data_IF_220795834020
#
_entry.id   IF_220795834020
#
_cell.length_a   1.000
_cell.length_b   1.000
_cell.length_c   1.000
_cell.angle_alpha   90.00
_cell.angle_beta   90.00
_cell.angle_gamma   90.00
#
_symmetry.space_group_name_H-M   'P 1'
#
loop_
_entity.id
_entity.type
_entity.pdbx_description
1 polymer ?
#
# COMPACT_ATOMS: atom_id res chain seq x y z
N UNK A 1 8.80 -19.67 -23.96
CA UNK A 1 9.22 -18.65 -22.70
C UNK A 1 9.72 -19.27 -21.62
N UNK A 2 8.95 -20.17 -20.93
CA UNK A 2 9.86 -21.21 -19.92
C UNK A 2 11.29 -21.82 -20.16
N UNK A 3 11.42 -22.30 -21.54
CA UNK A 3 12.36 -22.59 -21.57
C UNK A 3 14.13 -21.71 -21.81
N UNK A 4 13.64 -20.27 -22.01
CA UNK A 4 14.31 -18.95 -22.37
C UNK A 4 14.97 -18.66 -21.34
N UNK A 5 14.36 -19.02 -19.90
CA UNK A 5 14.14 -18.08 -18.24
C UNK A 5 14.89 -19.66 -18.19
N UNK A 6 14.82 -20.75 -18.61
CA UNK A 6 15.73 -21.63 -17.92
C UNK A 6 17.36 -21.63 -18.65
N UNK A 7 17.70 -21.04 -20.02
CA UNK A 7 18.59 -20.59 -20.39
C UNK A 7 19.25 -19.60 -19.62
N UNK A 8 18.67 -18.67 -19.41
CA UNK A 8 19.30 -17.37 -18.83
C UNK A 8 19.65 -17.89 -17.36
N UNK A 9 19.01 -19.05 -16.47
CA UNK A 9 19.54 -19.50 -15.53
C UNK A 9 20.61 -20.25 -15.23
N UNK A 10 20.72 -20.96 -16.26
CA UNK A 10 21.76 -21.28 -16.77
C UNK A 10 23.24 -20.57 -17.21
N UNK A 11 22.64 -19.80 -17.46
CA UNK A 11 24.17 -18.74 -18.19
C UNK A 11 24.00 -18.02 -16.60
N UNK A 12 23.70 -17.47 -15.76
CA UNK A 12 23.96 -16.98 -14.51
C UNK A 12 24.90 -17.45 -13.92
N UNK A 13 24.24 -19.13 -13.91
CA UNK A 13 24.92 -20.14 -13.09
C UNK A 13 26.58 -20.51 -13.50
N UNK A 14 26.63 -20.35 -14.81
CA UNK A 14 27.80 -21.03 -15.31
C UNK A 14 29.41 -19.39 -15.57
N UNK A 15 28.37 -18.30 -15.17
CA UNK A 15 28.98 -17.21 -14.67
C UNK A 15 29.44 -16.35 -16.30
N UNK A 16 28.71 -16.68 -17.05
CA UNK A 16 28.52 -16.70 -18.50
C UNK A 16 28.71 -14.98 -18.82
N UNK A 17 29.82 -14.43 -19.77
CA UNK A 17 30.13 -13.01 -20.05
C UNK A 17 28.78 -12.64 -20.79
N UNK A 18 27.43 -12.62 -20.75
CA UNK A 18 26.62 -12.16 -21.42
C UNK A 18 26.15 -10.51 -20.29
N UNK A 19 25.18 -9.99 -21.10
CA UNK A 19 24.29 -9.40 -20.35
C UNK A 19 23.03 -9.55 -19.98
N UNK A 20 22.94 -10.62 -18.88
CA UNK A 20 21.75 -10.93 -18.09
C UNK A 20 20.75 -10.26 -17.90
N UNK A 21 21.06 -9.01 -17.45
CA UNK A 21 19.85 -7.68 -17.19
C UNK A 21 19.37 -7.45 -18.30
N UNK A 22 19.83 -7.08 -19.49
CA UNK A 22 19.12 -6.92 -21.06
C UNK A 22 18.02 -7.87 -21.37
N UNK A 23 18.94 -9.38 -21.20
CA UNK A 23 18.25 -10.58 -21.63
C UNK A 23 16.84 -10.92 -20.43
N UNK A 24 17.20 -10.51 -19.26
CA UNK A 24 15.84 -10.52 -18.40
C UNK A 24 14.84 -9.32 -18.87
N UNK A 25 15.67 -8.12 -19.49
CA UNK A 25 14.11 -7.31 -19.75
C UNK A 25 13.69 -7.52 -20.68
N UNK A 26 14.09 -8.21 -21.80
CA UNK A 26 13.83 -8.51 -23.13
C UNK A 26 12.39 -9.83 -22.61
N UNK A 27 12.79 -10.63 -21.94
CA UNK A 27 11.64 -11.96 -21.51
C UNK A 27 10.74 -11.06 -20.58
N UNK A 28 10.95 -10.41 -20.02
CA UNK A 28 9.88 -10.09 -18.84
C UNK A 28 8.86 -9.04 -20.06
N UNK A 29 9.17 -8.17 -21.13
CA UNK A 29 8.91 -7.30 -22.03
C UNK A 29 8.09 -8.21 -22.79
N UNK A 30 8.73 -9.30 -23.00
CA UNK A 30 8.03 -10.05 -23.63
C UNK A 30 6.65 -11.18 -23.23
N UNK A 31 7.07 -11.58 -21.92
CA UNK A 31 6.09 -12.13 -21.02
C UNK A 31 4.72 -11.12 -20.84
N UNK A 32 4.74 -9.54 -20.49
CA UNK A 32 3.71 -8.76 -20.26
C UNK A 32 3.21 -8.61 -21.44
N UNK A 33 3.02 -9.14 -22.40
CA UNK A 33 2.63 -8.86 -24.28
C UNK A 33 2.04 -10.01 -23.57
N UNK A 34 2.44 -11.45 -23.82
CA UNK A 34 2.01 -12.93 -23.93
C UNK A 34 0.97 -13.39 -22.91
N UNK A 35 0.96 -12.43 -21.59
CA UNK A 35 0.21 -12.18 -20.57
C UNK A 35 -0.30 -10.99 -20.14
N UNK A 36 -1.36 -10.70 -20.94
CA UNK A 36 -1.80 -9.19 -20.57
C UNK A 36 -2.76 -9.32 -19.23
N UNK A 37 -3.44 -9.85 -18.52
CA UNK A 37 -3.76 -10.41 -17.48
C UNK A 37 -2.88 -10.63 -15.98
N UNK A 38 -1.91 -10.96 -16.29
CA UNK A 38 -0.74 -10.79 -15.22
C UNK A 38 -0.10 -10.35 -14.32
N UNK A 39 -1.12 -9.28 -13.73
CA UNK A 39 -0.90 -8.50 -12.94
C UNK A 39 0.85 -8.16 -12.37
N UNK A 40 0.89 -9.71 -11.38
CA UNK A 40 2.03 -9.69 -10.92
C UNK A 40 3.38 -9.42 -11.86
N UNK A 41 3.57 -9.98 -13.39
CA UNK A 41 4.17 -10.00 -14.05
C UNK A 41 4.64 -8.22 -14.14
N UNK A 42 3.67 -7.14 -14.14
CA UNK A 42 4.07 -6.18 -14.24
C UNK A 42 4.81 -5.25 -13.06
N UNK A 43 4.64 -5.79 -12.44
CA UNK A 43 5.01 -5.52 -10.91
C UNK A 43 6.68 -5.66 -10.94
N UNK A 44 7.21 -6.71 -11.64
CA UNK A 44 8.67 -7.16 -11.61
C UNK A 44 9.14 -5.73 -12.53
N UNK A 45 9.92 -4.95 -11.71
CA UNK A 45 10.41 -3.92 -12.87
C UNK A 45 11.68 -4.28 -13.22
N UNK A 46 11.85 -3.89 -14.13
CA UNK A 46 13.18 -3.87 -15.33
C UNK A 46 14.51 -3.70 -14.45
N UNK A 47 15.41 -4.62 -15.01
CA UNK A 47 16.85 -4.76 -14.09
C UNK A 47 17.44 -3.45 -15.14
N UNK A 48 18.43 -2.58 -14.04
CA UNK A 48 19.77 -2.00 -14.37
C UNK A 48 20.50 -2.99 -15.13
N UNK A 49 21.53 -2.44 -16.06
CA UNK A 49 22.88 -3.61 -16.82
C UNK A 49 23.99 -3.80 -15.84
N UNK A 50 24.10 -2.55 -14.86
CA UNK A 50 24.96 -3.23 -13.33
C UNK A 50 24.16 -3.42 -12.07
N UNK A 51 22.98 -4.74 -12.28
CA UNK A 51 22.16 -5.24 -11.40
C UNK A 51 23.29 -6.62 -11.08
N UNK A 52 23.16 -6.71 -9.52
CA UNK A 52 23.60 -7.71 -8.63
C UNK A 52 22.79 -9.30 -9.54
N UNK A 53 24.03 -9.88 -9.90
CA UNK A 53 23.56 -11.66 -10.04
C UNK A 53 22.29 -12.18 -9.29
N UNK A 54 22.27 -12.06 -7.83
CA UNK A 54 21.38 -12.38 -6.88
C UNK A 54 20.24 -11.59 -7.05
N UNK A 55 19.96 -10.30 -7.54
CA UNK A 55 18.78 -9.37 -7.86
C UNK A 55 18.28 -10.15 -9.27
N UNK A 56 19.17 -10.51 -9.82
CA UNK A 56 18.41 -11.44 -11.25
C UNK A 56 17.90 -12.26 -11.13
N UNK A 57 18.60 -13.49 -10.38
CA UNK A 57 18.21 -14.60 -9.76
C UNK A 57 16.92 -14.27 -9.27
N UNK A 58 16.63 -13.85 -8.14
CA UNK A 58 15.11 -13.34 -7.90
C UNK A 58 14.28 -13.06 -8.36
N UNK A 59 14.24 -12.21 -9.42
CA UNK A 59 13.40 -11.73 -9.95
C UNK A 59 12.74 -12.72 -11.31
N UNK A 60 13.84 -13.66 -11.73
CA UNK A 60 13.83 -14.47 -13.03
C UNK A 60 12.62 -15.60 -12.52
N UNK A 61 13.26 -15.92 -10.94
CA UNK A 61 12.45 -16.47 -10.17
C UNK A 61 11.27 -16.50 -9.76
N UNK A 62 11.05 -15.09 -9.69
CA UNK A 62 9.17 -15.25 -9.51
C UNK A 62 8.70 -15.13 -10.67
N UNK A 63 9.66 -14.40 -11.84
CA UNK A 63 8.76 -14.60 -13.68
C UNK A 63 8.38 -16.01 -13.91
N UNK A 64 9.70 -16.63 -13.54
CA UNK A 64 9.09 -18.33 -13.79
C UNK A 64 7.72 -19.16 -12.75
N UNK A 65 7.95 -18.39 -12.14
CA UNK A 65 6.30 -18.44 -10.89
C UNK A 65 5.63 -18.21 -11.29
N UNK A 66 5.07 -17.07 -11.77
CA UNK A 66 3.98 -16.34 -12.38
C UNK A 66 3.64 -17.08 -13.82
N UNK A 67 4.98 -17.81 -14.72
CA UNK A 67 4.32 -18.32 -16.06
C UNK A 67 4.44 -19.64 -15.83
N UNK A 68 4.62 -20.09 -15.21
CA UNK A 68 4.34 -21.23 -14.62
C UNK A 68 2.37 -21.96 -14.25
N UNK A 69 2.36 -20.70 -13.32
CA UNK A 69 0.61 -20.39 -13.10
C UNK A 69 -0.06 -19.82 -14.23
N UNK A 70 0.52 -19.02 -14.91
CA UNK A 70 -0.51 -18.72 -15.88
C UNK A 70 -0.63 -20.15 -16.85
N UNK A 71 0.62 -20.77 -17.74
CA UNK A 71 0.46 -21.74 -18.41
C UNK A 71 0.23 -22.97 -17.95
N UNK A 72 -0.20 -23.47 -16.90
CA UNK A 72 -0.79 -24.35 -15.96
C UNK A 72 -2.21 -24.32 -16.22
N UNK A 73 -2.75 -23.81 -16.74
CA UNK A 73 -4.16 -23.30 -16.26
C UNK A 73 -4.63 -23.30 -15.35
N UNK A 74 -3.97 -23.17 -14.32
CA UNK A 74 -4.20 -23.14 -13.14
C UNK A 74 -4.82 -21.34 -12.57
N UNK A 75 -6.08 -21.18 -13.08
CA UNK A 75 -6.23 -19.95 -12.46
C UNK A 75 -5.90 -19.85 -11.32
N UNK A 76 -5.38 -18.82 -11.27
CA UNK A 76 -5.36 -18.07 -9.70
C UNK A 76 -6.40 -18.20 -9.17
N UNK A 77 -7.06 -19.33 -7.80
CA UNK A 77 -8.28 -19.87 -7.99
C UNK A 77 -8.78 -18.46 -8.07
N UNK A 78 -9.80 -18.96 -9.29
CA UNK A 78 -10.88 -17.86 -9.30
C UNK A 78 -11.91 -18.62 -7.81
N UNK A 79 -12.17 -17.30 -7.28
CA UNK A 79 -12.78 -17.75 -6.42
C UNK A 79 -14.07 -18.85 -6.90
N UNK A 80 -14.24 -20.21 -6.35
CA UNK A 80 -15.30 -20.54 -6.41
C UNK A 80 -16.35 -20.09 -5.46
N UNK A 81 -16.99 -19.69 -6.30
CA UNK A 81 -18.45 -19.12 -5.52
C UNK A 81 -18.41 -18.86 -4.27
N UNK A 82 -17.83 -17.67 -3.58
CA UNK A 82 -17.85 -17.06 -2.44
C UNK A 82 -19.13 -15.91 -3.23
N UNK A 83 -20.51 -16.52 -3.02
CA UNK A 83 -21.38 -15.44 -3.52
C UNK A 83 -21.20 -14.27 -3.59
N UNK A 84 -21.33 -13.57 -4.50
CA UNK A 84 -21.62 -11.83 -4.66
C UNK A 84 -22.14 -11.78 -3.68
N UNK A 85 -21.31 -11.36 -2.33
CA UNK A 85 -21.64 -10.38 -1.01
C UNK A 85 -22.06 -9.37 -1.97
N UNK A 86 -23.58 -8.84 -1.45
CA UNK A 86 -24.14 -7.28 -1.67
C UNK A 86 -22.98 -6.41 -1.29
N UNK A 87 -22.69 -5.52 -2.21
CA UNK A 87 -22.05 -4.59 -2.12
C UNK A 87 -20.78 -4.17 -1.67
N UNK A 88 -19.71 -4.50 -2.70
CA UNK A 88 -18.53 -3.67 -3.03
C UNK A 88 -18.60 -2.39 -2.88
N UNK A 89 -19.54 -1.93 -1.92
CA UNK A 89 -19.33 -0.26 -1.84
C UNK A 89 -18.47 0.66 -1.65
N UNK A 90 -16.70 0.12 -2.21
CA UNK A 90 -15.51 0.70 -1.34
C UNK A 90 -15.24 1.50 -2.77
N UNK A 91 -14.63 2.36 -2.64
CA UNK A 91 -14.17 3.69 -3.71
C UNK A 91 -12.62 3.12 -3.95
N UNK A 92 -11.77 2.53 -2.82
CA UNK A 92 -10.15 2.71 -2.59
C UNK A 92 -9.92 1.33 -1.73
N UNK A 93 -8.96 0.81 -2.53
CA UNK A 93 -8.23 -0.17 -2.00
C UNK A 93 -7.63 -0.22 -0.95
N UNK A 94 -7.34 -0.62 0.03
CA UNK A 94 -6.47 -0.66 1.93
C UNK A 94 -5.76 -1.15 1.63
N UNK A 95 -4.54 -1.06 2.10
CA UNK A 95 -3.13 -2.00 2.51
C UNK A 95 -3.40 -2.38 3.66
N UNK A 96 -3.04 -3.70 4.13
CA UNK A 96 -2.45 -3.66 5.31
C UNK A 96 -1.36 -3.14 5.95
N UNK A 97 -1.67 -2.26 6.77
CA UNK A 97 -0.17 -1.65 7.68
C UNK A 97 -0.23 -1.78 9.31
N UNK A 98 0.64 -1.83 9.60
CA UNK A 98 1.23 -1.81 11.17
C UNK A 98 1.62 -0.43 11.67
N UNK A 99 1.29 0.56 12.03
CA UNK A 99 1.98 2.14 12.42
C UNK A 99 1.27 2.50 13.52
N UNK A 100 1.94 2.40 14.47
CA UNK A 100 1.71 3.67 15.62
C UNK A 100 0.82 4.84 15.70
N UNK A 101 -0.15 5.13 15.86
CA UNK A 101 -0.76 6.23 15.73
C UNK A 101 -1.41 6.78 17.30
N UNK A 102 -1.18 8.65 17.13
CA UNK A 102 -2.39 9.11 18.14
C UNK A 102 -3.74 9.54 17.69
N UNK A 103 -4.92 9.14 17.90
CA UNK A 103 -5.96 9.66 17.64
C UNK A 103 -6.15 10.96 18.39
N UNK A 104 -5.92 11.98 18.40
CA UNK A 104 -6.50 13.56 18.64
C UNK A 104 -7.60 14.10 18.59
N UNK A 105 -8.36 14.70 19.94
CA UNK A 105 -9.97 14.76 20.08
C UNK A 105 -9.51 16.40 20.09
N UNK A 106 -10.77 17.30 19.13
CA UNK A 106 -10.79 18.73 19.91
C UNK A 106 -10.55 18.80 21.11
N UNK A 107 -10.73 18.21 21.97
CA UNK A 107 -10.40 18.75 23.60
C UNK A 107 -8.82 18.79 24.14
N UNK A 108 -8.14 18.24 23.23
CA UNK A 108 -6.79 17.60 23.54
C UNK A 108 -6.33 16.38 23.60
N UNK A 109 -7.97 15.62 24.12
CA UNK A 109 -6.97 14.77 24.57
C UNK A 109 -6.76 13.60 23.40
N UNK A 110 -6.10 12.51 23.64
CA UNK A 110 -4.49 11.90 22.76
C UNK A 110 -5.42 10.34 22.79
N UNK A 111 -5.69 9.68 22.00
CA UNK A 111 -5.57 8.10 22.26
C UNK A 111 -4.62 7.30 21.63
N UNK A 112 -3.86 6.63 22.12
CA UNK A 112 -3.03 5.36 21.80
C UNK A 112 -4.08 4.48 20.73
N UNK A 113 -3.05 4.08 19.49
CA UNK A 113 -3.72 3.49 18.22
C UNK A 113 -3.24 3.24 17.63
N UNK A 114 -3.08 1.66 17.15
CA UNK A 114 -2.28 1.30 15.98
C UNK A 114 -2.97 1.31 14.43
N UNK A 115 -2.41 1.75 13.71
CA UNK A 115 -3.48 1.73 12.20
C UNK A 115 -3.21 0.29 11.37
N UNK A 116 -3.79 -0.18 11.08
CA UNK A 116 -4.21 -1.60 10.63
C UNK A 116 -4.38 -1.88 8.93
N UNK A 117 -5.34 -0.83 8.51
CA UNK A 117 -5.01 -0.87 6.81
C UNK A 117 -5.50 0.82 6.41
N UNK A 118 -4.96 1.45 5.40
CA UNK A 118 -4.66 2.18 4.79
C UNK A 118 -4.83 2.38 3.33
N UNK A 119 -5.38 3.69 2.55
CA UNK A 119 -5.24 3.97 1.79
C UNK A 119 -4.96 5.51 1.54
N UNK A 120 -4.81 6.48 0.37
CA UNK A 120 -4.18 7.68 0.16
C UNK A 120 -5.36 8.38 1.03
N UNK A 121 -6.60 8.32 1.13
CA UNK A 121 -7.69 9.23 1.73
C UNK A 121 -8.52 8.36 2.84
N UNK A 122 -7.99 6.78 3.48
CA UNK A 122 -8.97 6.39 4.32
C UNK A 122 -7.49 5.51 5.42
N UNK A 123 -7.84 5.90 6.68
CA UNK A 123 -7.25 4.88 7.17
C UNK A 123 -8.64 4.35 8.24
N UNK A 124 -8.23 2.86 9.12
CA UNK A 124 -8.37 2.22 10.05
C UNK A 124 -7.36 1.80 11.23
N UNK A 125 -7.82 2.59 12.56
CA UNK A 125 -7.84 2.89 13.62
C UNK A 125 -8.11 1.54 14.83
N UNK A 126 -6.99 1.00 15.48
CA UNK A 126 -7.36 0.02 16.51
C UNK A 126 -6.94 0.82 17.76
N UNK A 127 -7.65 1.20 18.71
CA UNK A 127 -7.22 1.89 20.32
C UNK A 127 -6.50 0.63 20.70
N UNK A 128 -5.46 1.56 21.53
CA UNK A 128 -4.32 0.53 22.24
C UNK A 128 -5.04 -0.28 23.29
N UNK A 129 -4.45 -1.25 24.35
CA UNK A 129 -4.87 -1.34 25.49
C UNK A 129 -6.63 -1.71 25.77
N UNK A 130 -6.94 -2.86 24.57
CA UNK A 130 -8.41 -3.22 24.63
C UNK A 130 -9.33 -2.10 24.73
N UNK A 131 -9.70 -0.63 24.30
CA UNK A 131 -9.91 -0.14 24.53
C UNK A 131 -11.28 -0.40 23.57
N UNK A 132 -12.56 0.28 23.82
CA UNK A 132 -13.21 -0.26 22.42
C UNK A 132 -13.81 1.36 21.96
N UNK A 133 -14.13 1.70 20.91
CA UNK A 133 -14.01 3.17 19.97
C UNK A 133 -15.83 3.49 21.19
N UNK A 134 -16.11 3.95 22.01
CA UNK A 134 -16.77 4.15 22.49
C UNK A 134 -17.01 5.81 22.32
N UNK A 135 -17.79 6.44 22.07
CA UNK A 135 -18.36 7.86 22.02
C UNK A 135 -17.60 8.24 20.47
N UNK A 136 -17.39 7.57 20.01
CA UNK A 136 -17.00 8.31 18.45
C UNK A 136 -18.16 8.45 17.75
N UNK A 137 -18.87 9.49 16.78
CA UNK A 137 -19.95 10.28 16.01
C UNK A 137 -19.40 9.83 14.73
N UNK A 138 -20.15 9.07 13.95
CA UNK A 138 -20.22 9.67 12.73
C UNK A 138 -19.64 11.38 12.38
N UNK A 139 -19.03 11.18 11.28
CA UNK A 139 -18.35 12.67 11.10
C UNK A 139 -17.79 13.68 11.71
N UNK A 140 -17.49 13.23 12.74
CA UNK A 140 -16.88 13.54 14.14
C UNK A 140 -15.47 13.67 13.55
N UNK A 141 -14.89 15.54 13.89
CA UNK A 141 -13.39 15.69 13.01
C UNK A 141 -12.81 15.63 13.76
N UNK A 142 -11.08 14.66 13.75
CA UNK A 142 -10.37 14.47 14.48
C UNK A 142 -8.91 14.91 13.74
N UNK A 143 -8.00 15.12 14.67
CA UNK A 143 -6.74 14.64 14.13
C UNK A 143 -6.32 13.39 14.08
N UNK A 144 -4.78 12.71 12.95
CA UNK A 144 -4.09 11.60 13.82
C UNK A 144 -3.20 12.16 13.45
N UNK A 145 -2.03 11.91 14.21
CA UNK A 145 -0.65 11.59 14.59
C UNK A 145 -0.10 9.75 13.72
N UNK A 146 0.80 9.85 13.13
CA UNK A 146 1.06 8.90 12.49
C UNK A 146 2.39 8.61 13.31
N UNK A 147 2.82 7.25 13.85
CA UNK A 147 4.76 7.41 13.97
C UNK A 147 5.12 6.06 12.85
N UNK A 148 5.93 6.33 12.12
CA UNK A 148 6.77 5.51 11.63
C UNK A 148 7.75 4.47 11.73
N UNK A 149 7.97 3.03 12.16
CA UNK A 149 9.21 2.63 12.64
C UNK A 149 10.59 3.22 11.83
N UNK A 150 11.49 3.14 12.65
CA UNK A 150 12.71 3.36 12.42
C UNK A 150 13.59 4.78 12.33
N UNK A 151 12.62 5.45 12.22
CA UNK A 151 13.32 7.05 12.05
C UNK A 151 13.07 7.94 13.07
N UNK A 152 11.62 7.84 13.95
CA UNK A 152 10.98 9.05 14.50
C UNK A 152 10.42 9.60 13.48
N UNK A 153 10.12 9.56 12.10
CA UNK A 153 9.55 10.16 11.36
C UNK A 153 8.19 10.13 11.48
N UNK A 154 7.13 11.39 11.99
CA UNK A 154 5.71 11.69 12.44
C UNK A 154 5.26 12.44 11.35
N UNK A 155 4.17 12.46 11.00
CA UNK A 155 3.02 13.39 10.60
C UNK A 155 1.65 13.37 10.69
N UNK A 156 1.24 14.25 10.47
CA UNK A 156 -0.13 14.98 11.18
C UNK A 156 -1.22 15.09 10.28
N UNK A 157 -2.44 14.02 10.41
CA UNK A 157 -3.73 14.65 9.38
C UNK A 157 -5.03 15.04 9.92
N UNK A 158 -5.28 16.05 9.27
CA UNK A 158 -6.67 15.93 10.06
C UNK A 158 -7.84 14.99 8.93
N UNK A 159 -8.68 14.55 9.73
CA UNK A 159 -9.44 13.27 9.85
C UNK A 159 -11.05 13.36 10.25
N UNK A 160 -11.41 12.33 9.80
CA UNK A 160 -13.23 12.62 9.60
C UNK A 160 -13.48 11.24 10.20
N UNK A 161 -14.38 10.75 11.19
CA UNK A 161 -14.84 9.42 11.61
C UNK A 161 -15.72 9.22 10.47
N UNK A 162 -16.00 8.09 9.88
CA UNK A 162 -16.77 7.54 8.41
C UNK A 162 -17.24 6.67 8.88
N UNK A 163 -16.80 5.80 9.65
CA UNK A 163 -17.23 4.16 10.45
C UNK A 163 -16.46 4.03 11.97
N UNK A 164 -17.12 3.19 12.85
CA UNK A 164 -17.07 2.71 14.26
C UNK A 164 -17.78 1.21 14.26
N UNK A 165 -17.01 0.35 14.25
CA UNK A 165 -17.20 -1.13 14.96
C UNK A 165 -16.63 -1.35 15.66
N UNK A 166 -16.91 -2.73 16.09
CA UNK A 166 -15.72 -3.43 16.96
C UNK A 166 -14.53 -3.95 16.83
N UNK A 167 -14.09 -4.28 14.84
CA UNK A 167 -12.85 -3.95 14.62
C UNK A 167 -12.09 -2.65 14.81
N UNK A 168 -12.93 -1.51 15.06
CA UNK A 168 -11.70 -0.20 15.19
C UNK A 168 -12.56 0.91 14.72
N UNK A 169 -12.41 2.34 14.43
CA UNK A 169 -12.10 3.56 14.03
C UNK A 169 -11.98 3.57 12.32
N UNK A 170 -12.61 3.93 11.51
CA UNK A 170 -12.58 3.78 10.15
C UNK A 170 -12.45 5.83 10.05
N UNK A 171 -11.10 6.64 9.54
CA UNK A 171 -11.03 7.68 9.16
C UNK A 171 -11.47 7.77 7.78
N UNK A 172 -11.59 8.84 7.25
CA UNK A 172 -11.37 9.68 5.94
C UNK A 172 -10.72 10.38 5.83
N UNK A 173 -9.26 10.90 5.48
CA UNK A 173 -8.44 11.81 5.26
C UNK A 173 -8.50 12.94 4.36
N UNK A 174 -8.15 14.24 5.06
CA UNK A 174 -8.78 15.09 4.46
C UNK A 174 -7.80 15.66 3.29
N UNK A 175 -6.43 15.63 4.06
CA UNK A 175 -5.11 15.88 3.07
C UNK A 175 -4.61 14.21 2.82
N UNK A 176 -3.97 13.65 1.56
CA UNK A 176 -3.80 12.61 1.72
C UNK A 176 -2.60 12.04 1.95
N UNK A 177 -2.45 10.75 2.29
CA UNK A 177 -1.41 9.93 3.05
C UNK A 177 -0.49 10.34 1.98
N UNK A 178 0.91 10.24 2.43
CA UNK A 178 2.27 10.29 1.77
C UNK A 178 2.50 9.21 0.27
N UNK A 179 2.59 9.34 -0.75
CA UNK A 179 2.43 8.04 -1.50
C UNK A 179 3.49 7.60 -1.28
N UNK A 180 5.18 7.48 -0.63
CA UNK A 180 5.53 6.63 0.01
C UNK A 180 5.38 5.15 0.77
N UNK A 181 4.42 5.84 1.63
CA UNK A 181 3.63 5.02 2.61
C UNK A 181 2.64 4.10 1.72
N UNK A 182 1.75 4.49 0.99
CA UNK A 182 0.58 4.23 0.42
C UNK A 182 0.42 4.70 -1.05
N UNK A 183 1.41 3.74 -2.00
CA UNK A 183 1.22 4.19 -3.42
C UNK A 183 -0.01 4.21 -3.96
N UNK A 184 -0.70 5.38 -5.05
CA UNK A 184 -1.64 5.59 -5.62
C UNK A 184 -1.93 4.00 -6.45
N UNK A 185 -2.67 3.46 -6.64
CA UNK A 185 -3.61 2.38 -7.32
C UNK A 185 -4.30 2.93 -8.29
N UNK A 186 -3.89 4.50 -8.52
CA UNK A 186 -4.78 5.18 -9.46
C UNK A 186 -4.46 4.37 -10.96
N UNK A 187 -5.43 3.38 -11.20
CA UNK A 187 -5.72 3.68 -12.78
C UNK A 187 -6.29 4.57 -13.69
N UNK A 188 -5.49 4.77 -14.63
CA UNK A 188 -5.51 6.10 -15.67
C UNK A 188 -7.07 6.66 -15.85
N UNK A 189 -7.51 7.43 -15.25
CA UNK A 189 -9.20 7.21 -16.07
C UNK A 189 -10.52 7.88 -14.70
N UNK A 190 -9.56 8.21 -13.26
CA UNK A 190 -10.80 8.42 -12.18
C UNK A 190 -10.44 9.96 -11.80
N UNK A 191 -10.75 10.85 -12.48
CA UNK A 191 -10.52 12.07 -12.25
C UNK A 191 -11.54 12.53 -10.67
N UNK A 192 -11.03 13.38 -9.61
CA UNK A 192 -11.97 13.32 -8.33
C UNK A 192 -12.53 14.48 -8.81
N UNK A 193 -13.35 14.20 -7.66
CA UNK A 193 -14.82 15.42 -8.44
C UNK A 193 -13.98 16.61 -7.32
N UNK A 194 -13.77 17.63 -7.78
CA UNK A 194 -13.16 18.87 -7.52
C UNK A 194 -14.12 19.11 -5.92
N UNK A 195 -13.58 18.98 -4.52
CA UNK A 195 -13.57 19.32 -3.36
C UNK A 195 -13.02 20.72 -3.31
N UNK A 196 -14.11 21.53 -2.87
CA UNK A 196 -13.68 22.54 -2.38
C UNK A 196 -12.67 22.84 -1.02
N UNK A 197 -11.67 23.62 -1.69
CA UNK A 197 -10.27 23.89 -0.47
C UNK A 197 -11.58 24.79 0.94
N UNK A 198 -11.76 24.12 1.42
CA UNK A 198 -12.05 24.88 3.09
C UNK A 198 -10.56 25.66 3.60
N UNK A 199 -10.27 26.97 3.34
CA UNK A 199 -9.50 27.71 3.66
C UNK A 199 -9.51 27.93 5.07
N UNK A 200 -8.77 28.10 5.84
CA UNK A 200 -8.17 29.01 7.17
C UNK A 200 -9.31 28.71 8.75
N UNK A 201 -8.88 27.72 8.88
CA UNK A 201 -9.07 27.73 10.25
C UNK A 201 -8.81 27.10 11.46
N UNK A 202 -7.57 26.46 11.38
CA UNK A 202 -7.18 24.99 11.88
C UNK A 202 -5.07 25.66 11.68
N UNK A 203 -5.13 26.78 12.09
CA UNK A 203 -3.56 27.18 12.33
C UNK A 203 -3.55 27.37 13.72
N UNK A 204 -4.22 26.27 14.89
CA UNK A 204 -3.89 26.48 16.14
C UNK A 204 -3.31 24.82 16.77
N UNK A 205 -3.68 23.87 16.10
CA UNK A 205 -2.57 23.14 16.67
C UNK A 205 -1.03 22.79 16.15
N UNK A 206 -0.66 23.20 15.34
CA UNK A 206 0.87 23.57 15.16
C UNK A 206 1.46 24.66 15.94
N UNK A 207 1.21 24.16 17.65
CA UNK A 207 2.46 24.91 18.28
C UNK A 207 3.33 23.76 18.72
N UNK A 208 4.58 23.95 18.46
CA UNK A 208 5.64 22.33 18.68
C UNK A 208 5.51 21.97 19.91
N UNK A 209 5.29 21.21 20.47
CA UNK A 209 5.69 19.99 21.27
C UNK A 209 6.94 20.25 21.76
N UNK A 210 7.76 21.22 21.44
CA UNK A 210 9.39 21.55 21.96
C UNK A 210 9.08 22.37 23.50
N UNK A 211 9.07 21.29 24.23
CA UNK A 211 9.12 21.31 25.41
C UNK A 211 9.09 20.11 26.40
N UNK A 212 9.69 18.86 26.92
CA UNK A 212 9.88 18.12 28.18
C UNK A 212 10.77 17.72 28.01
N UNK A 213 12.19 18.56 28.05
CA UNK A 213 13.16 17.59 28.79
C UNK A 213 12.62 18.08 30.35
N UNK A 214 13.09 17.20 31.26
CA UNK A 214 13.62 16.90 32.49
C UNK A 214 12.94 15.64 33.09
#
# INVERSE_FOLDING_TARGET
MLRALETLQQTLRAGGAGQPALRFNALLQQACEHFPGADTLRLIQPLSPDMSVAVIEVRLAMMKRTLEREMTGAASPRPAGVERRPSERRRWQRRPVTWTAWLVLGQGDALAATAMDASRHGLRLVLDGGRKPIGFAHGQKCGVEIHLAGNGARFFRDAEVCNVDERGIGLTIAEPLPAVLVPSTEAPGSAPPARRPWSLLSKLFALPLLLWRW
#
